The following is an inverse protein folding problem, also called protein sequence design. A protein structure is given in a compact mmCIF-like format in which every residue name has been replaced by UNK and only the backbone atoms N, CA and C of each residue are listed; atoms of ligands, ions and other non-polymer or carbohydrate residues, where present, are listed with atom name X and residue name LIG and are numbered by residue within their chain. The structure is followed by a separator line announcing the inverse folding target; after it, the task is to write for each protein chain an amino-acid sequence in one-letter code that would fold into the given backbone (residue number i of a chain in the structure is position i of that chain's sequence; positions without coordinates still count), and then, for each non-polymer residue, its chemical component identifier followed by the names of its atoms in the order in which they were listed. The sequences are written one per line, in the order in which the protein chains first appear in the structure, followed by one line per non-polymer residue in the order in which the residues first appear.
data_IF_472930746256
#
_entry.id   IF_472930746256
#
_cell.length_a   1.000
_cell.length_b   1.000
_cell.length_c   1.000
_cell.angle_alpha   90.00
_cell.angle_beta   90.00
_cell.angle_gamma   90.00
#
_symmetry.space_group_name_H-M   'P 1'
#
loop_
_entity.id
_entity.type
_entity.pdbx_description
1 polymer ?
#
# COMPACT_ATOMS: atom_id res chain seq x y z
N UNK A 1 -29.05 -48.30 43.82
CA UNK A 1 -27.85 -47.39 43.86
C UNK A 1 -26.86 -47.29 42.51
N UNK A 2 -26.99 -46.00 41.93
CA UNK A 2 -27.32 -46.12 40.20
C UNK A 2 -25.13 -45.68 39.99
N UNK A 3 -24.95 -46.85 38.95
CA UNK A 3 -23.61 -46.25 38.77
C UNK A 3 -23.79 -45.43 37.61
N UNK A 4 -22.83 -43.92 38.10
CA UNK A 4 -22.58 -43.02 36.98
C UNK A 4 -21.20 -43.49 35.83
N UNK A 5 -22.30 -43.14 35.22
CA UNK A 5 -21.30 -43.33 33.75
C UNK A 5 -20.23 -41.80 32.81
N UNK A 6 -19.29 -41.41 33.06
CA UNK A 6 -18.64 -40.22 32.74
C UNK A 6 -18.48 -40.76 31.07
N UNK A 7 -18.76 -39.73 30.21
CA UNK A 7 -18.96 -39.70 28.76
C UNK A 7 -17.62 -39.65 28.44
N UNK A 8 -16.48 -41.01 27.56
CA UNK A 8 -15.14 -40.77 26.89
C UNK A 8 -15.65 -39.67 25.72
N UNK A 9 -14.75 -38.53 26.20
CA UNK A 9 -14.31 -38.03 25.04
C UNK A 9 -13.51 -38.25 24.10
N UNK A 10 -14.01 -38.95 22.73
CA UNK A 10 -13.30 -38.61 21.77
C UNK A 10 -11.68 -37.94 21.56
N UNK A 11 -10.54 -38.33 21.69
CA UNK A 11 -9.74 -37.90 21.18
C UNK A 11 -9.76 -37.59 19.89
N UNK A 12 -10.11 -36.09 19.09
CA UNK A 12 -9.90 -35.58 17.86
C UNK A 12 -8.33 -35.71 17.55
N UNK A 13 -8.36 -36.26 16.55
CA UNK A 13 -6.98 -36.60 15.96
C UNK A 13 -6.53 -35.27 15.31
N UNK A 14 -5.49 -34.72 16.17
CA UNK A 14 -5.26 -33.54 15.65
C UNK A 14 -4.49 -34.13 14.45
N UNK A 15 -4.95 -33.85 13.03
CA UNK A 15 -3.54 -33.73 11.84
C UNK A 15 -2.44 -33.80 12.07
N UNK A 16 -1.44 -33.85 12.05
CA UNK A 16 0.02 -33.55 11.87
C UNK A 16 -0.35 -32.37 11.09
N UNK A 17 0.89 -31.28 12.13
CA UNK A 17 0.87 -30.30 11.43
C UNK A 17 2.06 -30.46 10.24
N UNK A 18 2.24 -29.68 9.03
CA UNK A 18 2.81 -30.33 7.87
C UNK A 18 4.57 -29.97 8.77
N UNK A 19 5.67 -30.94 8.24
CA UNK A 19 6.59 -31.09 8.91
C UNK A 19 7.11 -29.22 9.09
N UNK A 20 7.94 -28.79 10.22
CA UNK A 20 8.34 -27.30 10.25
C UNK A 20 9.54 -27.60 9.07
N UNK A 21 9.70 -26.67 7.59
CA UNK A 21 10.46 -26.53 6.67
C UNK A 21 11.88 -25.75 7.44
N UNK A 22 11.94 -26.62 7.46
CA UNK A 22 14.13 -26.40 8.23
C UNK A 22 13.96 -25.26 7.83
N UNK A 23 14.45 -24.73 9.13
CA UNK A 23 14.00 -22.92 9.01
C UNK A 23 15.24 -22.08 8.35
N UNK A 24 14.75 -21.97 7.20
CA UNK A 24 16.01 -21.20 6.29
C UNK A 24 16.33 -20.54 7.13
N UNK A 25 17.88 -20.92 6.87
CA UNK A 25 18.96 -20.54 7.67
C UNK A 25 19.35 -18.99 7.52
N UNK A 26 19.09 -17.64 7.77
CA UNK A 26 18.94 -16.35 7.97
C UNK A 26 20.42 -16.16 7.23
N UNK A 27 20.25 -15.45 6.10
CA UNK A 27 20.95 -15.33 4.96
C UNK A 27 20.99 -13.47 4.81
N UNK A 28 22.17 -13.09 5.58
CA UNK A 28 22.50 -11.77 5.26
C UNK A 28 21.86 -10.82 3.73
N UNK A 29 21.31 -9.92 3.70
CA UNK A 29 21.04 -9.36 2.50
C UNK A 29 22.35 -8.70 1.91
N UNK A 30 23.24 -8.90 0.69
CA UNK A 30 24.28 -8.46 0.56
C UNK A 30 24.02 -7.24 -0.88
N UNK A 31 23.66 -6.27 -0.42
CA UNK A 31 23.02 -5.13 -1.95
C UNK A 31 24.40 -5.09 -2.45
N UNK A 32 25.32 -5.00 -2.62
CA UNK A 32 26.58 -4.60 -3.13
C UNK A 32 26.62 -5.91 -4.15
N UNK A 33 26.30 -6.96 -3.86
CA UNK A 33 26.01 -7.83 -5.31
C UNK A 33 24.70 -7.83 -5.86
N UNK A 34 23.77 -7.19 -5.93
CA UNK A 34 22.93 -6.63 -6.91
C UNK A 34 23.09 -6.37 -8.11
N UNK A 35 22.38 -6.01 -9.26
CA UNK A 35 22.67 -5.22 -10.10
C UNK A 35 22.44 -3.44 -9.84
N UNK A 36 20.96 -3.49 -9.51
CA UNK A 36 20.45 -1.94 -8.67
C UNK A 36 21.62 -1.48 -8.07
N UNK A 37 22.30 -1.71 -7.04
CA UNK A 37 23.42 -1.23 -6.56
C UNK A 37 24.65 -1.20 -7.36
N UNK A 38 24.86 -1.83 -8.00
CA UNK A 38 26.21 -1.59 -8.75
C UNK A 38 26.00 -0.88 -10.07
N UNK A 39 24.80 -0.72 -10.70
CA UNK A 39 24.40 0.25 -11.52
C UNK A 39 23.88 1.53 -11.00
N UNK A 40 23.38 1.71 -9.53
CA UNK A 40 23.50 3.24 -8.98
C UNK A 40 25.13 3.82 -9.00
N UNK A 41 26.43 3.09 -8.17
CA UNK A 41 27.31 2.90 -7.58
C UNK A 41 28.12 3.74 -8.76
N UNK A 42 28.26 2.64 -10.28
CA UNK A 42 28.88 3.42 -11.27
C UNK A 42 28.54 4.26 -11.93
N UNK A 43 26.76 4.39 -11.90
CA UNK A 43 26.53 5.93 -13.51
C UNK A 43 25.95 7.37 -12.17
N UNK A 44 25.71 6.69 -10.25
CA UNK A 44 25.03 7.93 -10.35
C UNK A 44 26.15 9.77 -10.17
N UNK A 45 27.35 9.75 -9.84
CA UNK A 45 28.82 10.54 -9.85
C UNK A 45 28.76 11.25 -11.29
N UNK A 46 28.01 10.36 -12.18
CA UNK A 46 28.43 11.13 -14.07
C UNK A 46 26.93 11.88 -14.05
N UNK A 47 25.18 10.80 -13.52
CA UNK A 47 24.71 11.69 -13.79
C UNK A 47 24.40 13.02 -12.74
N UNK A 48 25.05 12.91 -11.65
CA UNK A 48 24.61 14.63 -10.75
C UNK A 48 25.65 15.02 -11.59
N UNK A 49 27.05 15.32 -12.56
CA UNK A 49 27.41 16.18 -12.74
C UNK A 49 26.93 16.48 -14.30
N UNK A 50 26.44 15.61 -14.92
CA UNK A 50 25.71 16.02 -15.91
C UNK A 50 24.86 17.01 -15.72
N UNK A 51 24.21 16.87 -14.78
CA UNK A 51 22.42 17.68 -14.21
C UNK A 51 22.78 18.95 -13.78
N UNK A 52 24.17 19.24 -13.03
CA UNK A 52 24.60 20.50 -12.69
C UNK A 52 25.49 21.24 -14.19
N UNK A 53 26.00 20.58 -14.71
CA UNK A 53 26.25 20.81 -16.41
C UNK A 53 25.61 21.81 -16.58
N UNK A 54 24.14 20.95 -17.09
CA UNK A 54 23.07 21.36 -17.59
C UNK A 54 21.68 22.71 -16.78
N UNK A 55 22.27 22.95 -15.44
CA UNK A 55 21.63 24.22 -14.54
C UNK A 55 20.34 23.38 -14.32
N UNK A 56 20.35 22.41 -13.80
CA UNK A 56 19.10 21.26 -13.27
C UNK A 56 19.69 20.46 -12.09
N UNK A 57 20.10 21.28 -10.98
CA UNK A 57 20.47 20.33 -10.22
C UNK A 57 19.62 19.61 -9.42
N UNK A 58 19.59 17.84 -8.85
CA UNK A 58 18.38 17.47 -8.27
C UNK A 58 18.21 17.85 -7.21
N UNK A 59 17.37 18.27 -6.43
CA UNK A 59 17.18 18.25 -5.28
C UNK A 59 18.06 17.76 -4.00
N UNK A 60 17.81 18.19 -2.91
CA UNK A 60 19.06 17.27 -1.73
C UNK A 60 17.95 16.76 -1.51
N UNK A 61 16.76 16.14 -1.28
CA UNK A 61 16.08 14.97 -0.38
C UNK A 61 16.26 13.91 -1.63
N UNK A 62 16.51 14.56 -2.79
CA UNK A 62 16.87 13.09 -3.94
C UNK A 62 18.34 12.48 -3.98
N UNK A 63 19.37 13.41 -3.76
CA UNK A 63 20.36 13.29 -3.72
C UNK A 63 21.57 12.29 -2.39
N UNK A 64 20.09 12.87 -1.18
CA UNK A 64 20.13 12.05 0.39
C UNK A 64 19.31 10.59 0.16
N UNK A 65 18.51 10.99 -0.79
CA UNK A 65 17.90 9.55 -1.04
C UNK A 65 18.92 8.19 -2.23
N UNK A 66 20.04 8.92 -3.20
CA UNK A 66 20.86 7.50 -3.85
C UNK A 66 22.02 7.72 -2.67
N UNK A 67 22.78 8.32 -1.99
CA UNK A 67 23.62 8.26 -1.24
C UNK A 67 23.26 7.39 0.19
N UNK A 68 22.49 7.43 0.97
CA UNK A 68 21.61 6.56 1.69
C UNK A 68 21.21 5.27 1.53
N UNK A 69 21.19 5.59 -0.01
CA UNK A 69 20.76 3.92 -0.37
C UNK A 69 22.19 3.00 -0.37
N UNK A 70 23.29 3.57 -1.33
CA UNK A 70 24.35 3.64 -1.21
C UNK A 70 25.20 2.63 0.12
N UNK A 71 24.58 3.09 1.09
CA UNK A 71 24.97 2.66 2.38
C UNK A 71 23.99 1.46 3.22
N UNK A 72 22.66 1.59 2.70
CA UNK A 72 21.65 0.62 3.31
C UNK A 72 22.32 -0.69 3.19
N UNK A 73 22.34 -1.39 4.15
CA UNK A 73 22.80 -2.54 4.42
C UNK A 73 24.24 -3.00 3.91
N UNK A 74 24.90 -2.45 3.94
CA UNK A 74 26.45 -2.30 4.11
C UNK A 74 27.26 -2.47 5.15
N UNK A 75 28.37 -3.28 5.54
CA UNK A 75 28.84 -3.40 6.89
C UNK A 75 29.69 -2.50 7.06
N UNK A 76 29.98 -2.08 6.29
CA UNK A 76 31.57 -0.66 6.10
C UNK A 76 30.48 0.55 6.60
N UNK A 77 29.13 0.95 6.75
CA UNK A 77 28.60 2.35 7.03
C UNK A 77 27.44 1.93 8.44
N UNK A 78 28.42 0.89 8.90
CA UNK A 78 28.03 0.47 10.51
C UNK A 78 26.78 -0.69 10.58
N UNK A 79 26.42 -1.45 11.94
CA UNK A 79 25.90 -2.70 11.79
C UNK A 79 25.67 -3.02 13.35
N UNK A 80 24.91 -3.92 13.69
CA UNK A 80 24.54 -3.78 15.41
C UNK A 80 24.91 -5.55 15.14
N UNK A 81 26.03 -5.93 16.35
CA UNK A 81 25.89 -7.43 16.94
C UNK A 81 24.80 -7.25 17.93
N UNK A 82 23.97 -8.92 17.10
CA UNK A 82 22.88 -9.24 17.91
C UNK A 82 23.43 -10.98 18.17
N UNK A 83 23.33 -10.87 19.51
CA UNK A 83 23.70 -12.18 20.53
C UNK A 83 22.29 -12.53 20.77
N UNK A 84 22.37 -14.16 20.75
CA UNK A 84 21.21 -14.67 21.72
C UNK A 84 22.20 -15.08 23.05
N UNK A 85 21.19 -14.42 23.80
CA UNK A 85 21.34 -15.30 24.97
C UNK A 85 21.35 -16.31 25.79
N UNK A 86 21.10 -17.20 25.29
CA UNK A 86 20.97 -18.57 25.53
C UNK A 86 22.30 -19.69 24.53
N UNK A 87 21.63 -19.36 23.66
CA UNK A 87 22.78 -20.08 22.55
C UNK A 87 23.90 -19.45 21.90
N UNK A 88 24.18 -18.02 22.44
CA UNK A 88 25.21 -17.46 22.10
C UNK A 88 25.95 -17.07 20.81
N UNK A 89 24.94 -17.94 19.54
CA UNK A 89 24.39 -17.40 18.29
C UNK A 89 24.52 -15.75 17.81
N UNK A 90 25.48 -15.79 17.11
CA UNK A 90 26.06 -14.04 16.70
C UNK A 90 25.20 -14.00 15.49
N UNK A 91 24.74 -12.36 15.46
CA UNK A 91 24.46 -12.24 13.83
C UNK A 91 24.96 -10.47 13.61
N UNK A 92 25.72 -10.30 11.98
CA UNK A 92 25.66 -8.99 12.12
C UNK A 92 24.50 -8.33 11.27
N UNK A 93 23.65 -6.99 11.67
CA UNK A 93 22.59 -6.91 10.95
C UNK A 93 23.26 -5.46 10.53
N UNK A 94 23.27 -4.91 9.25
CA UNK A 94 23.69 -3.99 9.21
C UNK A 94 22.90 -2.81 9.17
N UNK A 95 22.91 -1.19 9.11
CA UNK A 95 22.24 -0.42 9.27
C UNK A 95 21.50 -0.69 7.96
N UNK A 96 20.01 0.18 7.97
CA UNK A 96 19.26 0.46 6.59
C UNK A 96 18.80 2.28 6.56
N UNK A 97 18.79 2.48 5.51
CA UNK A 97 18.29 3.83 4.84
C UNK A 97 16.79 3.90 5.80
N UNK A 98 16.25 2.99 5.86
CA UNK A 98 14.50 3.63 5.81
C UNK A 98 13.83 4.56 5.05
N UNK A 99 14.42 4.53 4.19
CA UNK A 99 14.04 5.95 3.13
C UNK A 99 12.45 4.87 2.41
N UNK A 100 11.87 6.00 1.29
CA UNK A 100 11.31 5.43 0.81
C UNK A 100 10.85 5.64 -0.62
N UNK A 101 12.16 6.07 -1.48
CA UNK A 101 12.62 6.10 -2.70
C UNK A 101 12.33 4.44 -4.06
N UNK A 102 13.76 4.28 -3.76
CA UNK A 102 14.11 3.14 -4.56
C UNK A 102 14.29 1.94 -4.21
N UNK A 103 14.92 1.91 -2.68
CA UNK A 103 15.61 1.11 -1.55
C UNK A 103 14.82 -0.20 -1.87
N UNK A 104 14.88 -1.22 -2.29
CA UNK A 104 14.82 -2.69 -2.73
C UNK A 104 14.06 -3.26 -1.15
N UNK A 105 15.01 -3.11 -0.39
CA UNK A 105 15.07 -4.07 0.96
C UNK A 105 14.28 -2.99 2.02
N UNK A 106 14.58 -1.72 1.91
CA UNK A 106 13.60 -1.31 2.79
C UNK A 106 12.11 -0.74 2.31
N UNK A 107 11.93 -0.75 0.94
CA UNK A 107 11.06 -0.94 0.60
C UNK A 107 10.08 -1.57 0.58
N UNK A 108 10.36 -3.40 0.15
CA UNK A 108 9.97 -4.26 1.10
C UNK A 108 9.42 -4.72 2.34
N UNK A 109 10.65 -4.30 3.33
CA UNK A 109 10.29 -4.25 4.38
C UNK A 109 9.39 -3.88 4.59
N UNK A 110 8.87 -2.52 5.05
CA UNK A 110 7.69 -1.64 4.72
C UNK A 110 6.67 -1.89 4.37
N UNK A 111 6.42 -2.07 3.13
CA UNK A 111 5.20 -3.12 2.56
C UNK A 111 5.01 -3.85 3.91
N UNK A 112 5.47 -4.90 3.94
CA UNK A 112 5.17 -6.51 4.84
C UNK A 112 4.57 -5.51 6.32
N UNK A 113 5.38 -4.73 6.84
CA UNK A 113 5.17 -4.10 8.16
C UNK A 113 3.42 -3.27 8.00
N UNK A 114 3.33 -2.46 6.54
CA UNK A 114 2.30 -1.55 6.05
C UNK A 114 0.71 -2.54 5.99
N UNK A 115 1.40 -3.41 5.58
CA UNK A 115 0.34 -4.79 5.05
C UNK A 115 -0.54 -5.38 6.62
N UNK A 116 0.78 -5.57 7.64
CA UNK A 116 0.32 -6.39 8.30
C UNK A 116 -0.02 -5.47 9.52
N UNK A 117 0.24 -4.33 9.46
CA UNK A 117 -0.67 -2.84 10.22
C UNK A 117 -2.12 -2.79 9.91
N UNK A 118 -2.01 -2.72 7.93
CA UNK A 118 -3.53 -2.48 7.99
C UNK A 118 -4.44 -4.19 8.55
N UNK A 119 -4.03 -5.20 8.10
CA UNK A 119 -5.04 -6.52 8.38
C UNK A 119 -4.91 -6.61 10.00
N UNK A 120 -3.59 -6.30 10.64
CA UNK A 120 -4.51 -6.31 12.15
C UNK A 120 -4.67 -4.99 12.85
N UNK A 121 -4.79 -4.13 12.31
CA UNK A 121 -5.06 -2.65 13.69
C UNK A 121 -6.64 -2.15 12.41
N UNK A 122 -6.08 -2.07 11.56
CA UNK A 122 -7.22 -1.04 10.32
C UNK A 122 -8.19 -2.08 9.84
N UNK A 123 -8.16 -2.69 9.23
CA UNK A 123 -9.17 -3.55 8.74
C UNK A 123 -9.92 -5.15 9.90
N UNK A 124 -9.11 -5.67 10.50
CA UNK A 124 -9.36 -6.64 11.12
C UNK A 124 -10.04 -7.76 10.09
N UNK A 125 -10.78 -8.58 10.77
CA UNK A 125 -11.44 -9.64 9.77
C UNK A 125 -12.44 -9.53 8.82
N UNK A 126 -12.52 -7.65 8.42
CA UNK A 126 -13.34 -7.45 7.69
C UNK A 126 -13.20 -7.50 6.23
N UNK A 127 -13.76 -7.91 5.32
CA UNK A 127 -13.85 -8.07 3.92
C UNK A 127 -13.48 -7.20 3.28
N UNK A 128 -12.50 -6.70 2.53
CA UNK A 128 -11.68 -6.26 1.62
C UNK A 128 -11.68 -6.21 0.70
N UNK A 129 -11.93 -5.19 -0.53
CA UNK A 129 -11.93 -4.99 -1.76
C UNK A 129 -10.94 -4.22 -2.67
N UNK A 130 -10.46 -4.54 -3.12
CA UNK A 130 -9.34 -3.72 -3.89
C UNK A 130 -9.91 -2.81 -5.42
N UNK A 131 -9.65 -1.33 -5.37
CA UNK A 131 -9.99 -1.06 -6.51
C UNK A 131 -8.37 -0.12 -7.21
N UNK A 132 -8.50 -0.09 -8.22
CA UNK A 132 -7.59 0.73 -9.28
C UNK A 132 -8.01 1.20 -9.86
N UNK A 133 -7.95 2.71 -9.74
CA UNK A 133 -7.89 3.97 -10.83
C UNK A 133 -6.35 3.86 -11.33
N UNK A 134 -6.66 3.77 -12.55
CA UNK A 134 -5.40 4.65 -13.81
C UNK A 134 -6.03 5.94 -14.14
N UNK A 135 -4.90 6.69 -14.38
CA UNK A 135 -5.53 8.25 -14.99
C UNK A 135 -5.28 8.44 -16.79
N UNK A 136 -5.43 8.90 -17.80
CA UNK A 136 -5.38 8.60 -18.84
C UNK A 136 -3.65 9.59 -19.02
N UNK A 137 -2.98 9.81 -19.81
CA UNK A 137 -1.62 10.13 -20.19
C UNK A 137 -1.58 11.35 -19.58
N UNK A 138 -2.59 12.49 -20.25
CA UNK A 138 -2.94 13.86 -20.07
C UNK A 138 -2.35 14.43 -18.58
N UNK A 139 -3.50 13.30 -18.49
CA UNK A 139 -3.67 13.74 -16.84
C UNK A 139 -2.70 13.41 -15.83
N UNK A 140 -1.49 11.93 -16.10
CA UNK A 140 -0.85 11.74 -15.71
C UNK A 140 0.20 12.99 -15.22
N UNK A 141 0.11 13.79 -16.24
CA UNK A 141 1.76 14.60 -16.77
C UNK A 141 1.20 15.77 -15.85
N UNK A 142 -0.63 16.09 -15.88
CA UNK A 142 -0.59 17.11 -14.88
C UNK A 142 -1.08 17.38 -13.60
N UNK A 143 -1.09 15.84 -13.09
CA UNK A 143 -0.58 15.57 -11.59
C UNK A 143 0.39 15.36 -11.37
N UNK A 144 1.73 15.36 -12.41
CA UNK A 144 2.83 14.99 -11.92
C UNK A 144 3.33 16.43 -11.28
N UNK A 145 3.09 17.90 -12.44
CA UNK A 145 3.08 19.58 -12.43
C UNK A 145 2.19 19.94 -11.64
N UNK A 146 0.96 19.54 -11.27
CA UNK A 146 0.50 19.95 -10.09
C UNK A 146 -0.10 19.15 -8.93
N UNK A 147 0.49 18.73 -8.29
CA UNK A 147 0.32 17.39 -6.92
C UNK A 147 -0.98 17.91 -6.14
N UNK A 148 -0.70 19.37 -6.25
CA UNK A 148 -2.01 19.98 -5.46
C UNK A 148 -3.64 19.44 -6.25
N UNK A 149 -3.54 18.80 -7.17
CA UNK A 149 -4.77 18.29 -8.04
C UNK A 149 -5.42 16.96 -7.19
N UNK A 150 -4.48 16.34 -6.95
CA UNK A 150 -4.38 14.69 -6.26
C UNK A 150 -5.56 14.94 -5.35
N UNK A 151 -5.42 15.44 -3.95
CA UNK A 151 -6.17 15.72 -3.82
C UNK A 151 -7.92 15.60 -3.60
N UNK A 152 -8.29 16.94 -4.13
CA UNK A 152 -9.50 17.08 -4.50
C UNK A 152 -9.80 15.80 -5.58
N UNK A 153 -8.89 15.18 -6.70
CA UNK A 153 -9.72 14.25 -7.27
C UNK A 153 -9.77 13.05 -6.75
N UNK A 154 -9.11 12.62 -5.72
CA UNK A 154 -9.32 11.67 -4.57
C UNK A 154 -10.84 11.72 -4.06
N UNK A 155 -10.80 12.68 -3.46
CA UNK A 155 -11.87 12.96 -3.15
C UNK A 155 -13.69 13.18 -3.90
N UNK A 156 -12.94 13.14 -5.14
CA UNK A 156 -14.12 12.90 -6.14
C UNK A 156 -14.97 11.37 -6.38
N UNK A 157 -13.43 10.53 -6.19
CA UNK A 157 -13.32 9.60 -6.43
C UNK A 157 -14.07 8.39 -5.33
N UNK A 158 -13.56 8.82 -4.34
CA UNK A 158 -14.13 8.35 -3.03
C UNK A 158 -15.43 8.53 -2.95
N UNK A 159 -15.98 9.88 -2.90
CA UNK A 159 -17.43 9.93 -3.07
C UNK A 159 -18.28 9.49 -4.00
N UNK A 160 -17.68 8.87 -5.62
CA UNK A 160 -18.34 8.68 -6.13
C UNK A 160 -18.75 6.49 -5.63
N UNK A 161 -17.46 6.39 -5.40
CA UNK A 161 -16.86 4.94 -4.71
C UNK A 161 -18.31 4.53 -3.44
N UNK A 162 -18.08 5.25 -2.69
CA UNK A 162 -18.70 5.63 -1.54
C UNK A 162 -20.30 5.24 -1.37
N UNK A 163 -20.69 6.16 -3.07
CA UNK A 163 -22.17 6.51 -2.67
C UNK A 163 -22.45 5.33 -3.63
N UNK A 164 -21.59 4.33 -4.42
CA UNK A 164 -22.25 3.14 -4.77
C UNK A 164 -21.82 1.48 -4.35
N UNK A 165 -21.29 1.77 -3.03
CA UNK A 165 -21.44 1.34 -2.48
C UNK A 165 -22.57 1.06 -1.25
N UNK A 166 -22.97 2.38 -0.94
CA UNK A 166 -24.09 2.42 0.25
C UNK A 166 -25.01 1.92 -1.26
N UNK A 167 -25.15 2.00 -2.19
CA UNK A 167 -26.88 1.39 -3.60
C UNK A 167 -27.07 0.31 -3.34
N UNK A 168 -25.15 -0.59 -2.95
CA UNK A 168 -25.36 -1.97 -3.89
C UNK A 168 -25.30 -2.57 -2.09
N UNK A 169 -25.49 -2.11 -1.00
CA UNK A 169 -25.37 -2.79 0.53
C UNK A 169 -26.87 -2.02 0.96
N UNK A 170 -27.79 -1.51 0.09
CA UNK A 170 -29.16 -0.95 0.55
C UNK A 170 -29.14 0.11 1.80
N UNK A 171 -27.96 1.03 1.57
CA UNK A 171 -27.97 2.11 2.94
C UNK A 171 -28.31 2.99 2.15
N UNK A 172 -28.96 3.89 2.81
CA UNK A 172 -28.90 5.60 2.50
C UNK A 172 -27.77 5.73 2.31
N UNK A 173 -27.30 6.73 1.28
CA UNK A 173 -25.74 7.19 1.11
C UNK A 173 -25.57 8.11 2.31
N UNK A 174 -27.15 9.00 3.07
CA UNK A 174 -26.67 9.90 3.91
C UNK A 174 -25.96 9.33 5.09
N UNK A 175 -26.60 8.20 5.46
CA UNK A 175 -26.23 7.54 6.77
C UNK A 175 -25.63 6.46 6.66
N UNK A 176 -24.64 5.96 5.24
CA UNK A 176 -23.50 4.72 5.01
C UNK A 176 -22.24 5.70 5.47
N UNK A 177 -21.67 4.97 6.06
CA UNK A 177 -20.25 4.59 6.46
C UNK A 177 -19.56 4.06 5.84
N UNK A 178 -18.17 4.62 5.02
CA UNK A 178 -17.24 3.64 4.48
C UNK A 178 -16.21 3.54 4.78
N UNK A 179 -14.99 2.75 4.76
CA UNK A 179 -13.66 2.78 5.65
C UNK A 179 -12.78 2.80 4.30
N UNK A 180 -12.09 3.63 3.90
CA UNK A 180 -10.70 3.44 2.53
C UNK A 180 -9.13 3.65 3.19
N UNK A 181 -8.55 3.10 2.65
CA UNK A 181 -7.31 3.32 2.20
C UNK A 181 -6.40 3.57 1.26
N UNK A 182 -5.57 4.72 0.63
CA UNK A 182 -5.87 4.81 -0.51
C UNK A 182 -4.04 5.05 -0.57
N UNK A 183 -3.17 4.27 -1.59
CA UNK A 183 -1.66 4.22 -1.74
C UNK A 183 -2.05 5.07 -3.13
N UNK A 184 -1.60 6.50 -3.32
CA UNK A 184 -0.99 6.74 -4.61
C UNK A 184 0.10 6.62 -4.64
N UNK A 185 0.68 5.88 -6.10
CA UNK A 185 1.61 5.52 -6.85
C UNK A 185 1.82 6.53 -7.63
N UNK A 186 3.34 6.91 -8.11
CA UNK A 186 3.10 7.89 -9.26
C UNK A 186 4.24 7.25 -10.76
N UNK A 187 4.61 6.27 -10.48
CA UNK A 187 5.45 5.55 -11.45
C UNK A 187 4.71 3.92 -11.67
N UNK A 188 4.82 3.48 -12.77
CA UNK A 188 4.70 1.95 -13.32
C UNK A 188 6.35 1.09 -13.28
N UNK A 189 5.53 -0.28 -13.17
CA UNK A 189 7.13 -0.99 -13.50
C UNK A 189 8.16 -0.95 -14.08
N UNK A 190 8.13 0.38 -15.09
CA UNK A 190 9.15 0.41 -15.60
C UNK A 190 9.59 2.01 -15.54
N UNK A 191 9.15 2.13 -14.36
CA UNK A 191 9.77 3.55 -13.59
C UNK A 191 9.05 5.15 -14.36
N UNK A 192 8.49 4.48 -15.63
CA UNK A 192 7.73 5.50 -16.38
C UNK A 192 6.35 6.15 -15.60
N UNK A 193 6.16 7.44 -15.70
CA UNK A 193 5.23 8.42 -15.42
C UNK A 193 4.29 7.38 -15.45
N UNK A 194 3.33 6.96 -13.98
CA UNK A 194 1.95 6.55 -13.63
C UNK A 194 1.16 6.89 -12.57
N UNK A 195 0.72 8.27 -12.56
CA UNK A 195 -0.11 8.55 -11.62
C UNK A 195 -1.16 7.54 -11.34
N UNK A 196 -1.34 7.06 -10.18
CA UNK A 196 -2.48 6.20 -10.39
C UNK A 196 -3.13 5.58 -8.56
N UNK A 197 -4.78 4.83 -8.91
CA UNK A 197 -4.74 4.94 -6.86
C UNK A 197 -4.71 3.56 -7.08
N UNK A 198 -4.11 3.11 -5.74
CA UNK A 198 -4.77 1.81 -5.36
C UNK A 198 -5.70 2.19 -4.07
N UNK A 199 -6.54 1.64 -3.85
CA UNK A 199 -7.68 2.06 -2.72
C UNK A 199 -8.03 0.45 -2.67
N UNK A 200 -8.20 -0.04 -1.19
CA UNK A 200 -8.31 -1.15 -0.07
C UNK A 200 -9.42 -0.49 0.34
N UNK A 201 -10.99 -0.51 -0.12
CA UNK A 201 -11.88 -0.59 0.43
C UNK A 201 -12.62 -1.31 1.45
N UNK A 202 -13.38 -1.55 2.66
CA UNK A 202 -14.08 -2.53 3.40
C UNK A 202 -15.18 -2.62 2.08
N UNK A 203 -15.50 -4.45 2.11
CA UNK A 203 -16.41 -4.26 1.06
C UNK A 203 -17.34 -4.31 1.50
N UNK A 204 -18.34 -3.50 1.80
CA UNK A 204 -19.58 -2.73 2.34
C UNK A 204 -19.58 -1.66 3.10
N UNK A 205 -20.50 -1.18 3.77
CA UNK A 205 -21.11 -0.30 4.70
C UNK A 205 -21.22 0.07 5.63
N UNK A 206 -21.19 0.62 6.53
CA UNK A 206 -22.04 0.95 8.03
C UNK A 206 -23.14 1.54 8.35
N UNK A 207 -24.21 1.44 8.65
CA UNK A 207 -25.17 2.46 9.13
C UNK A 207 -25.23 2.82 10.11
N UNK A 208 -25.32 4.21 10.05
CA UNK A 208 -25.23 5.13 11.40
C UNK A 208 -26.08 5.24 11.97
N UNK A 209 -27.42 5.13 11.39
CA UNK A 209 -28.27 5.04 12.25
C UNK A 209 -29.16 3.58 12.88
N UNK A 210 -28.90 2.38 12.53
CA UNK A 210 -28.79 1.34 12.58
C UNK A 210 -27.71 1.11 13.99
N UNK A 211 -26.54 1.75 14.12
CA UNK A 211 -25.64 1.09 14.86
C UNK A 211 -26.06 2.34 16.74
N UNK A 212 -26.88 1.42 17.89
CA UNK A 212 -27.01 2.22 18.51
C UNK A 212 -25.29 1.93 19.77
N UNK A 213 -25.19 2.56 20.68
CA UNK A 213 -23.65 2.57 21.28
C UNK A 213 -23.52 1.02 22.28
N UNK A 214 -25.04 0.12 22.24
CA UNK A 214 -24.37 -0.65 23.06
C UNK A 214 -24.33 -2.21 21.99
N UNK A 215 -24.74 -2.02 20.48
CA UNK A 215 -24.17 -3.57 19.55
C UNK A 215 -23.09 -3.24 19.07
N UNK A 216 -22.32 -3.85 18.60
CA UNK A 216 -21.49 -4.19 17.49
C UNK A 216 -21.63 -3.88 16.20
N UNK A 217 -21.23 -2.77 15.80
CA UNK A 217 -21.35 -2.50 14.36
C UNK A 217 -21.25 -3.61 13.13
N UNK A 218 -22.53 -3.64 12.59
CA UNK A 218 -22.41 -4.60 11.47
C UNK A 218 -22.28 -4.44 10.06
N UNK A 219 -21.18 -4.84 9.36
CA UNK A 219 -20.36 -4.52 7.99
C UNK A 219 -21.94 -4.70 7.36
N UNK A 220 -22.94 -4.28 6.14
CA UNK A 220 -23.40 -4.69 5.44
C UNK A 220 -22.61 -4.63 4.55
N UNK A 221 -22.65 -5.88 3.86
CA UNK A 221 -21.83 -6.68 2.50
C UNK A 221 -22.31 -5.65 0.99
N UNK A 222 -21.14 -5.11 0.49
CA UNK A 222 -21.58 -4.96 -1.14
C UNK A 222 -21.69 -6.06 -1.96
N UNK A 223 -22.56 -6.24 -2.97
CA UNK A 223 -22.86 -7.10 -3.95
C UNK A 223 -21.50 -6.43 -4.99
N UNK A 224 -20.89 -7.67 -5.77
CA UNK A 224 -19.79 -7.41 -6.44
C UNK A 224 -19.72 -6.82 -7.82
N UNK A 225 -19.37 -5.63 -8.14
CA UNK A 225 -19.93 -4.93 -9.47
C UNK A 225 -19.62 -5.61 -10.76
N UNK A 226 -20.48 -5.59 -11.61
CA UNK A 226 -20.01 -6.52 -13.12
C UNK A 226 -19.58 -5.09 -13.97
N UNK A 227 -18.73 -6.05 -14.74
CA UNK A 227 -17.85 -4.92 -15.82
C UNK A 227 -18.86 -3.63 -16.50
N UNK A 228 -20.24 -3.61 -16.70
CA UNK A 228 -21.46 -2.67 -16.98
C UNK A 228 -21.09 -1.59 -16.14
N UNK A 229 -21.75 -1.57 -14.79
CA UNK A 229 -21.31 -0.88 -13.45
C UNK A 229 -19.74 -0.41 -13.20
N UNK A 230 -19.16 -1.17 -13.17
CA UNK A 230 -17.28 -0.20 -13.43
C UNK A 230 -17.53 0.15 -14.61
N UNK A 231 -17.85 0.51 -15.59
CA UNK A 231 -17.70 1.64 -16.38
C UNK A 231 -18.64 2.25 -16.50
N UNK A 232 -19.78 2.26 -15.77
CA UNK A 232 -20.50 3.42 -15.96
C UNK A 232 -19.92 4.24 -14.28
N UNK A 233 -19.29 3.86 -13.46
CA UNK A 233 -18.56 4.17 -12.14
C UNK A 233 -17.38 5.13 -12.96
N UNK A 234 -16.88 4.47 -14.01
CA UNK A 234 -15.27 5.13 -14.27
C UNK A 234 -15.91 6.39 -15.15
N UNK A 235 -16.83 6.09 -16.08
CA UNK A 235 -17.63 7.59 -17.01
C UNK A 235 -17.85 8.54 -15.97
N UNK A 236 -18.67 8.24 -14.50
CA UNK A 236 -19.02 9.14 -14.08
C UNK A 236 -17.61 10.02 -12.74
N UNK A 237 -16.61 9.18 -12.76
CA UNK A 237 -15.64 9.46 -12.27
C UNK A 237 -14.83 10.85 -13.17
N UNK A 238 -14.63 9.79 -14.92
CA UNK A 238 -14.16 10.98 -15.63
C UNK A 238 -15.01 12.18 -15.80
N UNK A 239 -16.12 12.22 -16.10
CA UNK A 239 -17.00 13.06 -15.99
C UNK A 239 -17.06 14.20 -15.23
N UNK A 240 -17.09 14.08 -13.66
CA UNK A 240 -16.57 15.14 -12.39
C UNK A 240 -15.50 15.54 -11.93
N UNK A 241 -14.35 14.75 -12.78
CA UNK A 241 -12.63 14.89 -12.67
C UNK A 241 -12.44 16.08 -13.53
N UNK A 242 -12.97 15.43 -14.97
CA UNK A 242 -12.58 16.92 -16.03
C UNK A 242 -13.40 17.84 -15.45
N UNK A 243 -15.01 17.80 -15.00
CA UNK A 243 -15.69 19.43 -14.78
C UNK A 243 -14.91 19.70 -13.51
N UNK A 244 -14.20 19.18 -12.54
CA UNK A 244 -13.86 19.84 -11.65
C UNK A 244 -12.23 20.58 -12.06
N UNK A 245 -11.56 19.84 -12.81
CA UNK A 245 -10.45 20.64 -13.06
C UNK A 245 -10.56 21.48 -14.19
N UNK A 246 -11.59 21.43 -15.64
CA UNK A 246 -12.03 22.52 -15.86
C UNK A 246 -12.61 24.08 -15.44
N UNK A 247 -12.91 23.76 -14.15
CA UNK A 247 -13.25 24.74 -12.91
C UNK A 247 -12.23 25.41 -12.34
N UNK A 248 -11.07 24.77 -12.31
CA UNK A 248 -10.02 25.10 -11.34
C UNK A 248 -8.85 25.89 -13.35
N UNK A 249 -9.52 25.80 -14.36
CA UNK A 249 -8.41 26.61 -14.98
C UNK A 249 -7.51 25.22 -15.51
N UNK A 250 -7.67 24.43 -14.86
CA UNK A 250 -6.24 23.15 -15.31
C UNK A 250 -6.50 21.92 -16.48
N UNK A 251 -7.92 21.80 -17.11
CA UNK A 251 -7.94 21.93 -18.49
C UNK A 251 -8.60 23.18 -18.93
N UNK A 252 -8.38 23.01 -20.44
CA UNK A 252 -9.72 24.06 -21.38
C UNK A 252 -10.63 23.38 -21.28
N UNK A 253 -11.36 24.01 -21.37
CA UNK A 253 -12.92 23.74 -21.37
C UNK A 253 -13.39 23.73 -22.73
N UNK A 254 -14.69 23.00 -23.24
CA UNK A 254 -14.68 22.95 -24.62
C UNK A 254 -15.27 24.12 -24.90
#
# INVERSE_FOLDING_TARGET
MPRLTAPRRQAEVCAPLPAAHAAARYARHLPERTLLYALVQARYPDFIARLEAEDRPLPEYVREEFETYLRCGVLEHGFLRVVCEQCRAERLVAFSCKKRGFCPSCGARRMAESARHLVEEVFGPRPVRQWVLSFPYPLRFLFASKPEAIGPVLGIVHRVIAGWLADQAGVPRDTAQCGAVTLIQRFGSALNLNVHFHMLWLDGVYDANVEPPRRKPRLRRARAPTSAQLTQLANIIAHRVCRHLSRRGWLEGE
#
